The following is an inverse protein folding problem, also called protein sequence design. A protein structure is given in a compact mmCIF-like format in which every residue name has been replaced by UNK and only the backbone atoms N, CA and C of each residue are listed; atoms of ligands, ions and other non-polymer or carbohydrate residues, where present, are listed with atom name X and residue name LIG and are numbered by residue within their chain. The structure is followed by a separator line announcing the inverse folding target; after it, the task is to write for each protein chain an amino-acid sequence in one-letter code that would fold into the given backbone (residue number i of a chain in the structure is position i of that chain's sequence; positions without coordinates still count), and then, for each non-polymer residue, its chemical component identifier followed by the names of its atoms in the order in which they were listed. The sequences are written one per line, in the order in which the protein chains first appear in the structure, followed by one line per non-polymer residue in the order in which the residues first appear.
data_IF_680907293499
#
_entry.id   IF_680907293499
#
_cell.length_a   1.000
_cell.length_b   1.000
_cell.length_c   1.000
_cell.angle_alpha   90.00
_cell.angle_beta   90.00
_cell.angle_gamma   90.00
#
_symmetry.space_group_name_H-M   'P 1'
#
loop_
_entity.id
_entity.type
_entity.pdbx_description
1 polymer ?
#
# COMPACT_ATOMS: atom_id res chain seq x y z
N UNK A 1 -8.83 9.72 -8.35
CA UNK A 1 -7.71 9.41 -9.23
C UNK A 1 -7.88 8.64 -10.03
N UNK A 2 -7.59 8.25 -11.15
CA UNK A 2 -7.72 7.23 -12.35
C UNK A 2 -6.00 6.06 -12.12
N UNK A 3 -6.62 4.69 -12.26
CA UNK A 3 -5.51 4.03 -12.31
C UNK A 3 -4.00 4.10 -13.27
N UNK A 4 -4.28 4.74 -14.29
CA UNK A 4 -3.64 5.44 -14.87
C UNK A 4 -2.81 6.40 -14.88
N UNK A 5 -3.26 7.51 -14.08
CA UNK A 5 -2.79 8.94 -13.26
C UNK A 5 -1.90 7.77 -12.48
N UNK A 6 -2.23 7.17 -11.37
CA UNK A 6 -1.41 6.46 -10.51
C UNK A 6 0.10 6.22 -11.18
N UNK A 7 -0.05 5.03 -12.46
CA UNK A 7 0.71 4.70 -12.99
C UNK A 7 1.55 5.66 -13.64
N UNK A 8 1.10 6.70 -14.36
CA UNK A 8 2.24 7.62 -14.64
C UNK A 8 3.37 8.28 -13.46
N UNK A 9 2.21 8.39 -11.99
CA UNK A 9 3.45 9.33 -10.70
C UNK A 9 4.00 8.34 -10.46
N UNK A 10 3.92 7.24 -10.28
CA UNK A 10 4.69 5.75 -10.07
C UNK A 10 6.12 6.25 -11.04
N UNK A 11 6.07 6.00 -12.61
CA UNK A 11 6.91 5.81 -13.18
C UNK A 11 7.83 7.54 -13.11
N UNK A 12 7.13 8.48 -13.18
CA UNK A 12 8.07 9.78 -13.13
C UNK A 12 8.48 9.58 -12.09
N UNK A 13 8.12 9.19 -10.53
CA UNK A 13 8.48 9.40 -9.17
C UNK A 13 9.90 8.59 -9.52
N UNK A 14 10.00 7.37 -10.16
CA UNK A 14 11.02 6.34 -10.57
C UNK A 14 12.21 7.02 -11.26
N UNK A 15 11.90 7.75 -12.50
CA UNK A 15 12.69 8.15 -12.87
C UNK A 15 13.52 8.90 -11.95
N UNK A 16 13.13 10.35 -11.62
CA UNK A 16 13.58 11.11 -10.84
C UNK A 16 14.75 10.91 -9.51
N UNK A 17 14.15 9.43 -8.85
CA UNK A 17 14.91 8.92 -8.36
C UNK A 17 16.37 7.85 -8.62
N UNK A 18 16.36 7.41 -9.93
CA UNK A 18 17.52 7.37 -10.51
C UNK A 18 18.22 8.03 -10.76
N UNK A 19 17.80 8.85 -11.22
CA UNK A 19 18.43 10.58 -11.61
C UNK A 19 19.20 11.14 -9.46
N UNK A 20 18.71 10.51 -9.27
CA UNK A 20 19.62 11.07 -7.62
C UNK A 20 19.06 12.20 -7.04
N UNK A 21 17.78 12.30 -7.82
CA UNK A 21 17.74 14.11 -7.59
C UNK A 21 16.64 13.91 -6.62
N UNK A 22 16.20 12.95 -6.24
CA UNK A 22 14.83 12.33 -5.00
C UNK A 22 14.69 11.67 -4.35
N UNK A 23 16.11 11.30 -4.03
CA UNK A 23 15.91 9.95 -2.87
C UNK A 23 15.77 10.34 -1.53
N UNK A 24 15.48 10.84 -0.82
CA UNK A 24 15.52 12.03 0.20
C UNK A 24 13.79 11.39 0.41
N UNK A 25 13.41 12.23 -0.75
CA UNK A 25 11.44 12.20 -0.76
C UNK A 25 11.34 10.77 -0.98
N UNK A 26 12.16 9.61 -1.85
CA UNK A 26 11.29 8.62 -2.12
C UNK A 26 11.54 8.02 -0.98
N UNK A 27 12.72 7.85 0.31
CA UNK A 27 12.83 7.22 1.03
C UNK A 27 11.77 7.23 2.40
N UNK A 28 11.49 8.40 2.57
CA UNK A 28 10.54 8.96 3.61
C UNK A 28 9.33 8.92 3.32
N UNK A 29 9.01 8.99 2.01
CA UNK A 29 7.17 8.02 1.42
C UNK A 29 7.55 7.02 0.93
N UNK A 30 8.31 5.88 1.05
CA UNK A 30 8.73 4.59 1.11
C UNK A 30 8.12 4.46 2.73
N UNK A 31 8.58 4.88 3.60
CA UNK A 31 8.56 4.52 4.97
C UNK A 31 6.90 4.77 5.56
N UNK A 32 6.36 5.97 4.93
CA UNK A 32 5.24 6.64 5.10
C UNK A 32 4.43 5.19 4.93
N UNK A 33 4.17 4.92 3.95
CA UNK A 33 3.64 3.55 2.93
C UNK A 33 3.70 2.55 3.90
N UNK A 34 4.54 2.15 3.97
CA UNK A 34 5.23 0.82 5.07
C UNK A 34 4.25 1.14 6.19
N UNK A 35 4.34 2.40 7.01
CA UNK A 35 4.04 2.52 8.34
C UNK A 35 2.36 2.40 8.04
N UNK A 36 1.77 3.23 7.11
CA UNK A 36 0.25 3.52 6.81
C UNK A 36 0.08 1.83 6.74
N UNK A 37 0.74 1.48 5.60
CA UNK A 37 -0.07 -0.16 5.42
C UNK A 37 0.01 -1.25 7.04
N UNK A 38 0.98 -1.74 7.89
CA UNK A 38 1.43 -1.25 8.77
C UNK A 38 -0.24 -1.38 9.85
N UNK A 39 -0.25 0.28 10.37
CA UNK A 39 -1.49 0.73 10.28
C UNK A 39 -3.02 -0.23 10.23
N UNK A 40 -2.93 -0.19 8.81
CA UNK A 40 -4.34 -0.77 8.26
C UNK A 40 -4.66 -2.06 8.59
N UNK A 41 -3.17 -2.73 8.57
CA UNK A 41 -3.23 -4.41 9.34
C UNK A 41 -3.46 -4.52 10.62
N UNK A 42 -2.83 -3.73 11.35
CA UNK A 42 -3.24 -3.64 12.90
C UNK A 42 -4.50 -3.73 13.02
N UNK A 43 -5.39 -2.14 12.32
CA UNK A 43 -6.53 -1.74 12.54
C UNK A 43 -7.26 -3.02 12.36
N UNK A 44 -7.56 -3.36 11.39
CA UNK A 44 -8.11 -5.02 10.47
C UNK A 44 -8.54 -5.90 11.17
N UNK A 45 -6.65 -6.21 11.67
CA UNK A 45 -6.48 -7.25 12.82
C UNK A 45 -7.43 -7.31 14.54
N UNK A 46 -7.04 -5.83 14.86
CA UNK A 46 -7.66 -5.47 15.97
C UNK A 46 -9.14 -5.16 15.86
N UNK A 47 -10.01 -4.88 14.58
CA UNK A 47 -11.43 -4.80 14.58
C UNK A 47 -12.10 -6.79 14.26
N UNK A 48 -10.97 -7.52 13.70
CA UNK A 48 -11.57 -8.38 13.67
C UNK A 48 -11.39 -9.60 14.89
N UNK A 49 -10.30 -9.25 15.89
CA UNK A 49 -10.02 -9.87 17.25
C UNK A 49 -11.31 -9.52 17.86
N UNK A 50 -11.51 -8.26 17.80
CA UNK A 50 -12.53 -7.78 18.59
C UNK A 50 -14.38 -7.87 18.38
N UNK A 51 -14.44 -7.82 17.45
CA UNK A 51 -15.72 -8.42 16.71
C UNK A 51 -16.22 -9.77 16.72
N UNK A 52 -14.90 -10.37 16.23
CA UNK A 52 -15.05 -11.91 15.60
C UNK A 52 -15.04 -12.21 13.88
N UNK A 53 -15.56 -10.87 13.73
CA UNK A 53 -15.76 -10.84 12.00
C UNK A 53 -14.90 -10.13 11.25
N UNK A 54 -14.91 -10.22 9.99
CA UNK A 54 -13.85 -9.83 8.79
C UNK A 54 -12.38 -10.07 9.49
N UNK A 55 -12.28 -11.30 9.55
CA UNK A 55 -10.69 -12.10 9.73
C UNK A 55 -10.46 -12.06 8.00
N UNK A 56 -11.06 -11.97 6.98
CA UNK A 56 -10.16 -12.23 5.98
C UNK A 56 -10.06 -11.49 5.54
N UNK A 57 -9.96 -10.16 5.88
CA UNK A 57 -9.82 -8.65 5.35
C UNK A 57 -8.28 -8.30 6.30
N UNK A 58 -8.00 -8.71 7.57
CA UNK A 58 -6.96 -8.32 8.52
C UNK A 58 -6.06 -9.62 7.78
N UNK A 59 -6.21 -10.80 7.39
CA UNK A 59 -5.15 -11.32 6.77
C UNK A 59 -4.90 -10.90 5.25
N UNK A 60 -5.77 -10.47 4.92
CA UNK A 60 -5.41 -9.37 3.39
C UNK A 60 -4.29 -8.78 3.67
N UNK A 61 -4.92 -7.49 4.73
CA UNK A 61 -4.10 -6.50 4.94
C UNK A 61 -2.66 -6.91 5.68
N UNK A 62 -2.47 -8.21 6.35
CA UNK A 62 -1.11 -8.30 6.69
C UNK A 62 0.05 -9.12 5.52
N UNK A 63 -0.67 -9.84 4.59
CA UNK A 63 -0.40 -10.11 3.41
C UNK A 63 -0.36 -9.18 2.74
N UNK A 64 -0.35 -7.48 1.93
CA UNK A 64 0.22 -6.96 1.74
C UNK A 64 1.11 -6.13 2.51
N UNK A 65 1.33 -6.02 4.06
CA UNK A 65 1.99 -5.44 4.93
C UNK A 65 3.27 -5.78 4.55
N UNK A 66 3.22 -7.56 4.50
CA UNK A 66 4.20 -8.45 4.20
C UNK A 66 4.51 -7.59 2.81
N UNK A 67 4.14 -7.83 2.15
CA UNK A 67 4.67 -7.72 0.80
C UNK A 67 5.07 -6.41 0.32
N UNK A 68 4.74 -5.60 0.98
CA UNK A 68 5.67 -3.92 0.98
C UNK A 68 7.21 -4.59 1.53
N UNK A 69 7.49 -5.21 2.02
CA UNK A 69 8.75 -5.30 2.70
C UNK A 69 9.29 -6.35 1.68
N UNK A 70 8.86 -7.36 1.11
CA UNK A 70 9.40 -8.33 -0.06
C UNK A 70 9.81 -7.23 -0.72
N UNK A 71 8.77 -6.31 -1.70
CA UNK A 71 9.12 -5.82 -2.72
C UNK A 71 10.33 -4.39 -2.50
N UNK A 72 10.06 -3.86 -1.63
CA UNK A 72 11.74 -3.30 -0.47
C UNK A 72 12.45 -3.93 -0.98
N UNK A 73 12.85 -5.18 -0.90
CA UNK A 73 14.51 -6.16 -1.16
C UNK A 73 14.74 -6.28 -2.66
N UNK A 74 13.36 -6.29 -3.48
CA UNK A 74 13.62 -5.84 -5.07
C UNK A 74 14.10 -4.55 -5.56
N UNK A 75 14.37 -3.54 -4.37
CA UNK A 75 14.63 -2.11 -5.21
C UNK A 75 16.11 -1.96 -5.53
N UNK A 76 17.00 -3.02 -5.55
CA UNK A 76 17.72 -3.17 -6.93
C UNK A 76 17.87 -2.36 -8.02
N UNK A 77 19.18 -2.08 -8.96
CA UNK A 77 19.19 -1.02 -10.12
C UNK A 77 18.52 -2.20 -11.41
N UNK A 78 18.98 -3.41 -11.10
CA UNK A 78 18.64 -4.73 -12.23
C UNK A 78 16.86 -4.85 -12.17
N UNK A 79 16.51 -4.81 -10.54
CA UNK A 79 15.14 -4.93 -10.87
C UNK A 79 14.28 -4.10 -10.70
N UNK A 80 14.68 -2.38 -10.74
CA UNK A 80 13.60 -1.48 -10.27
C UNK A 80 12.26 -1.30 -11.10
N UNK A 81 12.48 -1.94 -12.64
CA UNK A 81 11.37 -1.65 -12.97
C UNK A 81 10.17 -2.54 -12.57
N UNK A 82 10.32 -4.09 -12.14
CA UNK A 82 9.43 -4.86 -11.59
C UNK A 82 9.34 -4.18 -9.60
N UNK A 83 10.06 -3.89 -9.26
CA UNK A 83 9.87 -2.97 -7.79
C UNK A 83 9.06 -1.82 -7.95
N UNK A 84 8.74 -1.04 -8.65
CA UNK A 84 7.88 0.21 -9.47
C UNK A 84 6.53 -0.27 -9.44
N UNK A 85 6.61 -1.52 -10.30
CA UNK A 85 5.27 -2.24 -11.06
C UNK A 85 4.88 -3.10 -9.87
N UNK A 86 4.93 -3.57 -9.07
CA UNK A 86 4.81 -4.32 -7.48
C UNK A 86 4.16 -2.99 -6.32
N UNK A 87 5.07 -2.23 -6.18
CA UNK A 87 4.56 -0.58 -5.54
C UNK A 87 3.57 -0.23 -5.51
N UNK A 88 2.84 -0.01 -7.23
CA UNK A 88 1.91 0.45 -8.04
C UNK A 88 0.58 -0.63 -7.32
N UNK A 89 0.72 -1.97 -7.83
CA UNK A 89 -0.03 -2.81 -7.33
C UNK A 89 -0.53 -3.11 -5.67
N UNK A 90 0.35 -2.75 -5.18
CA UNK A 90 0.15 -3.20 -3.45
C UNK A 90 -0.51 -1.74 -3.14
N UNK A 91 0.36 -0.55 -3.63
CA UNK A 91 -0.74 1.01 -3.02
C UNK A 91 -2.26 0.63 -3.22
N UNK A 92 -2.20 0.25 -4.96
CA UNK A 92 -3.77 0.33 -5.83
C UNK A 92 -4.59 -0.69 -4.58
N UNK A 93 -4.40 -1.67 -3.87
CA UNK A 93 -4.72 -3.16 -3.06
C UNK A 93 -5.68 -2.52 -2.04
N UNK A 94 -3.95 -1.97 -1.07
CA UNK A 94 -4.09 -1.23 0.32
C UNK A 94 -5.20 -0.15 0.31
N UNK A 95 -5.42 0.84 -0.81
CA UNK A 95 -6.14 1.82 -1.02
C UNK A 95 -7.47 1.01 -1.09
N UNK A 96 -7.55 0.27 -2.16
CA UNK A 96 -8.84 -0.78 -2.19
C UNK A 96 -9.75 -1.56 -0.95
N UNK A 97 -8.41 -1.78 -0.48
CA UNK A 97 -8.71 -2.87 0.98
C UNK A 97 -9.30 -1.62 1.64
N UNK A 98 -8.73 -0.40 2.16
CA UNK A 98 -9.42 0.34 2.98
C UNK A 98 -10.89 0.99 2.78
N UNK A 99 -11.05 1.61 1.27
CA UNK A 99 -12.06 1.91 0.64
C UNK A 99 -13.35 0.88 0.96
N UNK A 100 -13.22 -0.36 0.59
CA UNK A 100 -13.93 -1.37 0.45
C UNK A 100 -14.16 -1.45 2.13
N UNK A 101 -13.33 -1.49 3.00
CA UNK A 101 -13.57 -2.00 4.19
C UNK A 101 -14.13 -1.02 5.62
N UNK A 102 -13.89 0.04 4.92
CA UNK A 102 -14.23 1.54 5.68
C UNK A 102 -15.51 1.81 4.87
N UNK A 103 -15.67 2.17 3.37
CA UNK A 103 -16.99 2.65 3.06
C UNK A 103 -18.06 1.94 3.14
N UNK A 104 -18.12 0.52 3.56
CA UNK A 104 -19.16 -0.25 3.73
C UNK A 104 -19.70 0.10 5.19
N UNK A 105 -18.59 -0.08 5.85
CA UNK A 105 -18.96 0.64 7.31
C UNK A 105 -20.12 1.66 7.53
N UNK A 106 -19.51 3.05 6.55
CA UNK A 106 -20.25 3.85 6.72
C UNK A 106 -21.95 3.68 6.28
N UNK A 107 -22.02 3.26 5.36
CA UNK A 107 -23.43 2.89 4.87
C UNK A 107 -24.18 2.11 6.07
N UNK A 108 -23.92 1.23 6.90
CA UNK A 108 -24.61 0.16 8.04
C UNK A 108 -24.83 1.25 9.23
N UNK A 109 -24.31 2.68 9.38
CA UNK A 109 -24.33 3.12 10.56
C UNK A 109 -25.95 4.48 9.75
N UNK A 110 -26.06 4.99 8.15
CA UNK A 110 -26.75 5.67 7.88
C UNK A 110 -28.64 4.66 8.02
N UNK A 111 -28.54 3.83 8.07
CA UNK A 111 -30.03 3.22 8.12
C UNK A 111 -30.24 2.50 9.64
#
# INVERSE_FOLDING_TARGET
MTVSAVGLLFTSAGVLVQDGTSLDVHSSAAIALHVLTGVLALVLGWRAWATRRGRWAAVVALVLFGATFAQASLGGSSTLAFHIGVALVLTVLCTWLAAWTFGRSLYEEIE
#
